data_IF_231692204753
#
_entry.id   IF_231692204753
#
_cell.length_a   1.000
_cell.length_b   1.000
_cell.length_c   1.000
_cell.angle_alpha   90.00
_cell.angle_beta   90.00
_cell.angle_gamma   90.00
#
_symmetry.space_group_name_H-M   'P 1'
#
loop_
_entity.id
_entity.type
_entity.pdbx_description
1 polymer ?
#
# COMPACT_ATOMS: atom_id res chain seq x y z
N UNK A 1 2.03 -27.05 -1.03
CA UNK A 1 1.97 -26.68 0.51
C UNK A 1 0.67 -24.99 0.90
N UNK A 2 2.01 -23.90 0.05
CA UNK A 2 0.99 -23.24 0.39
C UNK A 2 -0.60 -22.61 0.49
N UNK A 3 -0.78 -23.41 -0.96
CA UNK A 3 -2.60 -23.25 -1.25
C UNK A 3 -3.26 -23.79 -0.28
N UNK A 4 -3.06 -25.66 0.51
CA UNK A 4 -3.24 -25.81 1.06
C UNK A 4 -3.66 -25.55 3.03
N UNK A 5 -2.56 -24.79 2.92
CA UNK A 5 -2.40 -23.72 4.69
C UNK A 5 -3.18 -22.77 4.06
N UNK A 6 -3.57 -22.01 3.13
CA UNK A 6 -3.85 -20.70 3.33
C UNK A 6 -5.83 -21.60 2.87
N UNK A 7 -6.59 -22.59 2.48
CA UNK A 7 -7.35 -23.17 2.81
C UNK A 7 -7.94 -23.92 3.89
N UNK A 8 -7.03 -24.85 4.56
CA UNK A 8 -6.32 -24.45 5.94
C UNK A 8 -7.15 -23.37 7.09
N UNK A 9 -6.48 -22.63 6.97
CA UNK A 9 -6.46 -21.24 7.67
C UNK A 9 -8.20 -20.88 7.47
N UNK A 10 -8.78 -20.87 6.27
CA UNK A 10 -10.16 -20.63 5.98
C UNK A 10 -11.09 -21.18 6.42
N UNK A 11 -10.75 -22.24 6.43
CA UNK A 11 -12.11 -23.99 6.63
C UNK A 11 -11.59 -23.37 8.63
N UNK A 12 -10.97 -23.68 9.03
CA UNK A 12 -10.66 -23.08 10.64
C UNK A 12 -11.51 -21.90 10.72
N UNK A 13 -11.15 -20.72 9.66
CA UNK A 13 -12.22 -19.47 10.19
C UNK A 13 -13.79 -19.75 9.99
N UNK A 14 -13.98 -20.37 9.16
CA UNK A 14 -14.96 -20.72 8.94
C UNK A 14 -16.10 -21.42 10.19
N UNK A 15 -15.35 -22.36 10.59
CA UNK A 15 -15.54 -23.01 11.89
C UNK A 15 -16.00 -22.44 13.25
N UNK A 16 -14.74 -21.16 13.33
CA UNK A 16 -14.52 -20.53 14.97
C UNK A 16 -15.59 -19.28 14.56
N UNK A 17 -16.22 -18.66 15.96
CA UNK A 17 -17.32 -18.08 16.41
C UNK A 17 -15.99 -16.62 16.67
N UNK A 18 -16.50 -15.34 15.82
CA UNK A 18 -15.53 -14.37 16.40
C UNK A 18 -16.22 -13.79 17.43
N UNK A 19 -15.85 -12.44 17.62
CA UNK A 19 -16.51 -11.39 18.05
C UNK A 19 -17.77 -10.50 17.65
N UNK A 20 -18.45 -10.52 17.55
CA UNK A 20 -19.62 -9.79 16.93
C UNK A 20 -19.71 -8.35 17.62
N UNK A 21 -19.33 -7.20 16.93
CA UNK A 21 -19.11 -5.87 17.64
C UNK A 21 -20.98 -5.72 17.02
N UNK A 22 -21.19 -4.62 18.01
CA UNK A 22 -22.54 -3.83 18.73
C UNK A 22 -22.71 -3.29 16.57
N UNK A 23 -23.36 -3.04 17.32
CA UNK A 23 -24.43 -1.89 16.18
C UNK A 23 -23.83 -0.46 16.59
N UNK A 24 -23.35 0.36 15.69
CA UNK A 24 -23.36 1.73 15.56
C UNK A 24 -24.15 2.77 16.87
N UNK A 25 -22.94 3.35 17.74
CA UNK A 25 -23.00 3.75 18.86
C UNK A 25 -23.46 5.68 18.05
N UNK A 26 -23.79 6.52 18.80
CA UNK A 26 -23.58 7.91 18.59
C UNK A 26 -22.37 8.34 18.02
N UNK A 27 -21.54 8.11 18.75
CA UNK A 27 -20.35 8.64 18.44
C UNK A 27 -19.73 8.65 17.29
N UNK A 28 -19.87 7.30 16.81
CA UNK A 28 -19.56 6.98 14.95
C UNK A 28 -20.09 7.60 14.46
N UNK A 29 -21.60 8.32 14.22
CA UNK A 29 -22.10 9.10 13.32
C UNK A 29 -21.40 10.51 13.44
N UNK A 30 -20.97 10.64 14.87
CA UNK A 30 -20.16 12.38 14.70
C UNK A 30 -18.93 12.06 14.04
N UNK A 31 -18.16 11.18 14.51
CA UNK A 31 -16.81 10.99 13.61
C UNK A 31 -16.60 10.55 12.25
N UNK A 32 -17.85 10.67 11.88
CA UNK A 32 -17.82 9.91 10.44
C UNK A 32 -18.84 11.38 9.45
N UNK A 33 -19.28 12.58 10.67
CA UNK A 33 -19.59 13.29 10.53
C UNK A 33 -18.25 14.69 10.63
N UNK A 34 -17.69 14.25 11.22
CA UNK A 34 -16.35 15.12 11.36
C UNK A 34 -15.35 14.93 10.10
N UNK A 35 -15.57 14.08 8.92
CA UNK A 35 -14.96 14.02 8.51
C UNK A 35 -14.94 15.16 7.43
N UNK A 36 -14.02 15.80 7.43
CA UNK A 36 -13.42 17.25 6.35
C UNK A 36 -14.53 16.69 4.81
N UNK A 37 -14.40 15.97 4.18
CA UNK A 37 -14.35 15.69 2.93
C UNK A 37 -15.61 15.16 2.63
N UNK A 38 -16.52 15.21 1.55
CA UNK A 38 -17.90 14.39 1.29
C UNK A 38 -17.20 12.65 1.23
N UNK A 39 -17.69 11.55 1.59
CA UNK A 39 -17.07 10.11 1.06
C UNK A 39 -17.74 9.86 -0.33
N UNK A 40 -16.90 9.23 -0.94
CA UNK A 40 -17.41 8.74 -2.59
C UNK A 40 -18.52 7.32 -2.38
N UNK A 41 -19.25 7.16 -3.14
CA UNK A 41 -19.97 5.72 -3.05
C UNK A 41 -19.31 5.16 -2.69
N UNK A 42 -18.29 4.83 -3.37
CA UNK A 42 -17.26 2.91 -3.08
C UNK A 42 -17.15 3.76 -1.32
N UNK A 43 -16.54 4.35 -1.15
CA UNK A 43 -16.13 4.68 0.24
C UNK A 43 -17.44 4.53 1.00
N UNK A 44 -18.58 4.98 1.15
CA UNK A 44 -19.34 4.46 1.73
C UNK A 44 -19.96 3.08 1.86
N UNK A 45 -20.23 2.38 0.80
CA UNK A 45 -20.08 1.02 0.61
C UNK A 45 -19.21 0.08 0.86
N UNK A 46 -17.98 0.36 1.00
CA UNK A 46 -16.68 -0.28 1.80
C UNK A 46 -16.71 -0.20 3.46
N UNK A 47 -16.87 1.02 3.68
CA UNK A 47 -17.71 1.00 5.00
C UNK A 47 -18.24 0.62 5.89
N UNK A 48 -19.52 0.44 4.98
CA UNK A 48 -20.74 -0.85 5.30
C UNK A 48 -20.14 -2.00 4.93
N UNK A 49 -19.72 -2.34 4.47
CA UNK A 49 -19.24 -3.31 3.92
C UNK A 49 -18.50 -4.49 4.60
N UNK A 50 -17.42 -3.57 5.88
CA UNK A 50 -16.30 -3.40 6.60
C UNK A 50 -17.47 -3.78 7.96
N UNK A 51 -18.45 -2.87 8.26
CA UNK A 51 -19.14 -2.81 9.36
C UNK A 51 -20.05 -4.36 9.28
N UNK A 52 -20.40 -4.24 8.35
CA UNK A 52 -21.23 -5.62 8.15
C UNK A 52 -20.65 -6.79 8.70
N UNK A 53 -19.20 -6.78 8.10
CA UNK A 53 -18.62 -8.19 8.97
C UNK A 53 -17.94 -8.26 9.94
N UNK A 54 -17.67 -6.90 10.62
CA UNK A 54 -17.34 -6.24 11.87
C UNK A 54 -18.95 -7.22 12.59
N UNK A 55 -19.71 -6.77 12.77
CA UNK A 55 -21.21 -7.42 13.24
C UNK A 55 -21.30 -8.81 13.31
N UNK A 56 -20.87 -9.31 12.08
CA UNK A 56 -20.84 -11.16 12.26
C UNK A 56 -20.51 -11.89 13.35
N UNK A 57 -21.26 -12.89 13.14
CA UNK A 57 -20.44 -14.04 14.42
C UNK A 57 -19.18 -14.92 13.45
N UNK A 58 -18.98 -14.29 12.40
CA UNK A 58 -17.78 -15.06 11.93
C UNK A 58 -16.63 -13.77 11.81
N UNK A 59 -14.61 -14.08 11.86
CA UNK A 59 -14.14 -13.49 12.22
C UNK A 59 -13.84 -12.34 10.72
N UNK A 60 -13.91 -11.65 10.77
CA UNK A 60 -13.91 -10.82 9.57
C UNK A 60 -12.13 -11.21 9.13
N UNK A 61 -12.07 -11.00 7.46
CA UNK A 61 -10.85 -11.02 6.76
C UNK A 61 -11.30 -10.59 5.45
N UNK A 62 -11.05 -9.12 5.26
CA UNK A 62 -11.71 -8.04 4.53
C UNK A 62 -10.32 -7.60 3.65
N UNK A 63 -10.35 -7.07 2.27
CA UNK A 63 -9.41 -6.57 1.70
C UNK A 63 -10.19 -5.00 0.90
N UNK A 64 -9.24 -4.00 1.59
CA UNK A 64 -9.96 -2.93 1.17
C UNK A 64 -8.74 -2.27 -0.03
N UNK A 65 -9.52 -2.43 -1.15
CA UNK A 65 -8.29 -2.20 -2.23
C UNK A 65 -8.74 -0.69 -3.02
N UNK A 66 -7.71 -0.20 -3.35
CA UNK A 66 -8.27 1.40 -3.97
C UNK A 66 -6.76 2.15 -4.20
N UNK A 67 -6.90 2.88 -5.23
CA UNK A 67 -5.49 3.60 -5.57
C UNK A 67 -5.08 4.57 -4.32
N UNK A 68 -3.79 4.87 -4.57
CA UNK A 68 -3.13 5.39 -3.49
C UNK A 68 -4.22 7.04 -3.38
N UNK A 69 -4.41 7.23 -2.21
CA UNK A 69 -5.49 8.63 -1.80
C UNK A 69 -6.31 8.29 -2.29
N UNK A 70 -7.52 7.12 -2.14
CA UNK A 70 -8.68 6.92 -2.47
C UNK A 70 -9.76 7.23 -1.35
N UNK A 71 -9.01 7.43 -0.20
CA UNK A 71 -9.46 7.39 1.29
C UNK A 71 -9.36 5.80 1.76
N UNK A 72 -8.56 4.92 1.59
CA UNK A 72 -8.37 3.31 2.20
C UNK A 72 -8.62 3.78 4.00
N UNK A 73 -7.85 4.85 4.41
CA UNK A 73 -7.11 4.89 5.60
C UNK A 73 -8.21 5.75 6.34
N UNK A 74 -9.35 6.26 5.80
CA UNK A 74 -11.04 6.74 6.20
C UNK A 74 -11.73 5.53 6.32
N UNK A 75 -11.80 4.56 5.41
CA UNK A 75 -12.69 3.38 6.08
C UNK A 75 -11.90 2.14 7.54
N UNK A 76 -10.49 2.75 7.37
CA UNK A 76 -10.11 1.71 8.48
C UNK A 76 -10.33 2.90 9.80
N UNK A 77 -9.99 3.74 9.79
CA UNK A 77 -10.33 4.62 10.90
C UNK A 77 -11.67 4.34 11.29
N UNK A 78 -12.66 4.04 11.04
CA UNK A 78 -14.05 4.04 10.80
C UNK A 78 -13.80 2.70 11.29
N UNK A 79 -13.54 1.97 10.90
CA UNK A 79 -13.47 0.63 11.59
C UNK A 79 -13.06 0.49 13.21
N UNK A 80 -11.67 1.29 13.28
CA UNK A 80 -10.65 1.27 14.15
C UNK A 80 -11.65 1.44 15.29
N UNK A 81 -12.41 2.61 15.29
CA UNK A 81 -13.23 3.46 15.90
C UNK A 81 -14.85 2.98 16.66
N UNK A 82 -15.20 1.98 15.73
CA UNK A 82 -15.91 0.93 15.81
C UNK A 82 -15.81 0.06 16.95
N UNK A 83 -14.12 -0.31 16.41
CA UNK A 83 -13.73 -1.48 17.65
C UNK A 83 -13.47 -0.84 19.22
N UNK A 84 -12.38 0.11 19.18
CA UNK A 84 -12.45 0.83 20.29
C UNK A 84 -13.05 1.23 20.89
N UNK A 85 -14.12 1.70 20.84
CA UNK A 85 -15.66 2.18 21.16
C UNK A 85 -16.57 1.24 21.62
N UNK A 86 -15.92 0.03 21.42
CA UNK A 86 -17.22 -1.61 21.91
C UNK A 86 -16.33 -2.25 23.04
N UNK A 87 -15.11 -1.14 23.20
CA UNK A 87 -13.97 -1.56 24.41
C UNK A 87 -13.04 -2.75 23.67
N UNK A 88 -12.75 -3.01 22.54
CA UNK A 88 -11.54 -3.73 22.41
C UNK A 88 -10.53 -3.25 21.77
N UNK A 89 -9.46 -3.67 21.94
CA UNK A 89 -7.88 -3.33 21.67
C UNK A 89 -7.88 -3.43 20.46
N UNK A 90 -7.14 -1.98 19.51
CA UNK A 90 -7.00 -2.39 18.05
C UNK A 90 -5.60 -2.35 17.68
N UNK A 91 -4.73 -3.11 16.74
CA UNK A 91 -3.26 -2.68 16.15
C UNK A 91 -3.72 -2.29 14.90
N UNK A 92 -2.56 -1.36 14.50
CA UNK A 92 -2.62 -0.88 12.98
C UNK A 92 -0.86 -1.25 12.57
N UNK A 93 -0.61 -2.23 11.96
CA UNK A 93 0.46 -2.27 11.29
C UNK A 93 0.58 -1.88 10.09
N UNK A 94 1.42 -1.06 10.18
CA UNK A 94 2.16 -0.13 9.09
C UNK A 94 4.00 -0.91 8.03
N UNK A 95 4.31 -1.31 7.56
CA UNK A 95 5.61 -1.44 6.77
C UNK A 95 6.53 -0.31 7.50
N UNK A 96 6.62 0.70 7.35
CA UNK A 96 7.26 1.68 7.86
C UNK A 96 7.27 2.36 9.12
N UNK A 97 8.39 2.91 9.50
CA UNK A 97 8.41 4.02 10.62
C UNK A 97 7.93 5.70 10.15
N UNK A 98 7.52 6.09 8.95
CA UNK A 98 7.36 6.82 8.49
C UNK A 98 5.58 6.58 8.46
N UNK A 99 5.34 5.77 7.84
CA UNK A 99 3.66 5.44 7.88
C UNK A 99 3.15 5.65 9.16
N UNK A 100 3.94 4.28 10.14
CA UNK A 100 3.26 4.32 11.66
C UNK A 100 2.86 5.57 12.33
N UNK A 101 3.99 6.74 11.70
CA UNK A 101 4.23 8.02 12.19
C UNK A 101 2.81 9.10 11.90
N UNK A 102 2.38 8.69 10.58
CA UNK A 102 1.21 9.27 9.58
C UNK A 102 0.15 9.09 10.07
N UNK A 103 0.12 7.29 10.08
CA UNK A 103 -1.69 7.25 10.97
C UNK A 103 -1.67 7.41 11.99
N UNK A 104 -0.40 7.27 12.94
CA UNK A 104 -0.51 8.07 14.25
C UNK A 104 -0.69 9.68 14.90
N UNK A 105 -0.24 10.35 13.58
CA UNK A 105 -0.93 11.57 13.37
C UNK A 105 -2.46 11.82 13.49
N UNK A 106 -2.87 11.23 12.50
CA UNK A 106 -4.34 11.12 11.93
C UNK A 106 -5.19 10.55 12.67
N UNK A 107 -5.07 9.50 13.45
CA UNK A 107 -5.47 9.10 14.69
C UNK A 107 -5.60 9.93 15.59
N UNK A 108 -4.63 10.52 15.97
CA UNK A 108 -4.70 11.20 17.14
C UNK A 108 -5.52 12.25 16.87
N UNK A 109 -5.35 13.12 15.92
CA UNK A 109 -6.49 14.50 15.24
C UNK A 109 -7.43 13.92 15.41
N UNK A 110 -8.43 12.53 14.48
CA UNK A 110 -9.29 12.35 14.53
C UNK A 110 -9.78 12.25 15.75
N UNK A 111 -9.22 11.47 16.88
CA UNK A 111 -9.76 10.88 18.04
C UNK A 111 -9.64 11.82 18.86
N UNK A 112 -9.06 13.05 18.99
CA UNK A 112 -9.11 14.12 19.74
C UNK A 112 -9.94 14.44 20.62
N UNK A 113 -11.11 14.65 20.21
CA UNK A 113 -12.59 14.75 20.99
C UNK A 113 -13.07 13.77 21.95
N UNK A 114 -12.41 12.23 21.80
CA UNK A 114 -12.93 11.30 22.84
C UNK A 114 -11.58 10.68 23.66
N UNK A 115 -12.09 10.07 24.38
CA UNK A 115 -11.42 9.52 25.73
C UNK A 115 -10.55 8.25 25.00
N UNK A 116 -10.02 8.52 24.27
CA UNK A 116 -9.59 7.03 23.25
C UNK A 116 -8.09 7.39 23.50
N UNK A 117 -7.32 6.32 23.63
CA UNK A 117 -5.48 6.88 24.29
C UNK A 117 -4.87 5.94 23.06
N UNK A 118 -4.30 6.59 22.11
CA UNK A 118 -3.53 6.17 20.86
C UNK A 118 -2.11 6.07 21.16
N UNK A 119 -1.18 5.44 21.54
CA UNK A 119 0.29 4.73 21.33
C UNK A 119 0.67 4.39 19.90
N UNK A 120 2.09 4.71 20.04
CA UNK A 120 3.13 4.53 18.51
C UNK A 120 4.10 3.76 19.04
N UNK A 121 4.23 2.75 18.80
CA UNK A 121 5.75 1.71 18.77
C UNK A 121 6.54 1.86 17.49
N UNK A 122 7.51 2.58 17.40
CA UNK A 122 8.80 2.66 16.38
C UNK A 122 9.67 2.23 16.43
N UNK A 123 10.77 2.72 15.82
CA UNK A 123 12.01 2.94 15.91
C UNK A 123 12.76 4.16 16.69
N UNK A 124 11.97 5.27 16.32
CA UNK A 124 12.34 6.16 17.55
C UNK A 124 11.96 6.68 18.97
N UNK A 125 10.86 5.15 19.43
CA UNK A 125 10.72 4.98 20.64
C UNK A 125 11.95 4.70 21.35
N UNK A 126 12.71 5.69 22.35
CA UNK A 126 13.53 4.51 23.61
C UNK A 126 12.73 3.69 24.08
N UNK A 127 13.61 2.83 24.25
CA UNK A 127 13.54 1.33 24.93
C UNK A 127 12.73 1.64 26.55
N UNK A 128 12.78 2.94 27.40
CA UNK A 128 12.02 3.11 28.12
C UNK A 128 10.78 3.38 28.00
N UNK A 129 10.34 4.33 26.87
CA UNK A 129 9.03 4.42 26.39
C UNK A 129 8.36 3.21 26.32
N UNK A 130 9.18 2.22 25.17
CA UNK A 130 8.68 1.06 24.84
C UNK A 130 7.98 -0.17 25.78
N UNK A 131 8.96 -0.09 26.81
CA UNK A 131 8.65 -1.10 27.87
C UNK A 131 7.56 -0.38 28.44
N UNK A 132 7.44 0.98 28.61
CA UNK A 132 6.26 1.29 29.81
C UNK A 132 4.66 1.24 28.72
N UNK A 133 4.97 1.62 27.07
CA UNK A 133 4.09 1.57 26.65
C UNK A 133 3.17 0.14 26.56
N UNK A 134 4.21 -0.79 26.13
CA UNK A 134 3.95 -2.37 26.60
C UNK A 134 3.31 -3.21 27.54
N UNK A 135 3.41 -2.29 29.19
CA UNK A 135 2.89 -2.50 30.08
C UNK A 135 1.30 -1.80 30.39
N UNK A 136 1.36 -1.11 29.68
CA UNK A 136 0.30 0.06 29.73
C UNK A 136 -1.22 -0.52 28.29
N UNK A 137 -0.40 -1.35 27.11
CA UNK A 137 -0.88 -2.05 26.50
C UNK A 137 -1.64 -3.65 27.06
N UNK A 138 -0.69 -4.06 27.82
CA UNK A 138 -1.28 -5.47 29.02
C UNK A 138 -2.16 -5.31 29.20
N UNK A 139 -2.11 -3.89 30.46
CA UNK A 139 -3.17 -3.81 31.45
C UNK A 139 -4.83 -3.22 30.81
N UNK A 140 -4.67 -2.55 29.30
CA UNK A 140 -5.40 -2.50 28.76
C UNK A 140 -6.07 -0.43 28.79
N UNK A 141 -4.97 0.05 29.66
CA UNK A 141 -5.07 1.72 29.35
C UNK A 141 -4.61 2.04 28.26
N UNK A 142 -4.04 1.39 27.07
CA UNK A 142 -3.94 1.78 25.38
C UNK A 142 -4.92 0.97 24.53
N UNK A 143 -6.11 1.59 24.22
CA UNK A 143 -6.89 1.15 22.85
C UNK A 143 -6.41 1.04 21.64
N UNK A 144 -5.72 2.06 20.81
CA UNK A 144 -4.99 2.03 20.15
C UNK A 144 -3.84 1.94 20.27
N UNK A 145 -2.87 0.55 18.95
CA UNK A 145 -1.56 0.78 18.95
C UNK A 145 -1.35 0.96 17.53
N UNK A 146 -0.34 1.77 16.90
CA UNK A 146 -0.09 1.89 16.04
C UNK A 146 1.35 1.36 15.78
N UNK A 147 2.14 0.93 14.38
CA UNK A 147 3.49 0.46 15.05
C UNK A 147 3.61 -0.18 13.87
N UNK A 148 5.37 -0.57 13.61
CA UNK A 148 5.60 -1.66 12.97
C UNK A 148 5.88 -3.17 12.83
N UNK A 149 6.40 -3.82 12.35
CA UNK A 149 6.83 -4.97 12.38
C UNK A 149 7.08 -5.38 14.03
N UNK A 150 7.42 -4.64 14.99
CA UNK A 150 8.05 -4.64 16.04
C UNK A 150 6.76 -5.22 16.99
N UNK A 151 5.84 -4.86 16.38
CA UNK A 151 4.22 -5.18 17.64
C UNK A 151 4.32 -6.85 17.17
N UNK A 152 4.75 -7.34 15.88
CA UNK A 152 5.04 -8.69 15.98
C UNK A 152 5.71 -9.73 16.83
N UNK A 153 6.33 -8.78 18.02
CA UNK A 153 7.40 -9.44 19.10
C UNK A 153 6.70 -10.13 19.41
N UNK A 154 7.72 -11.37 20.42
CA UNK A 154 7.16 -12.18 21.75
C UNK A 154 6.58 -11.33 22.66
N UNK A 155 7.20 -10.54 23.17
CA UNK A 155 6.83 -9.36 23.97
C UNK A 155 5.69 -8.41 23.91
N UNK A 156 5.01 -8.70 23.15
CA UNK A 156 3.95 -7.51 22.67
C UNK A 156 2.81 -8.75 23.30
N UNK A 157 1.71 -8.35 24.27
CA UNK A 157 0.35 -8.94 25.36
C UNK A 157 -0.68 -7.76 24.90
N UNK A 158 -1.74 -8.17 24.50
CA UNK A 158 -2.98 -7.40 24.35
C UNK A 158 -3.92 -8.10 25.77
N UNK A 159 -4.43 -7.27 26.04
CA UNK A 159 -5.72 -7.37 27.29
C UNK A 159 -6.56 -7.98 26.82
N UNK A 160 -7.25 -7.40 25.04
CA UNK A 160 -8.37 -8.09 24.62
C UNK A 160 -8.39 -7.10 22.78
N UNK A 161 -7.76 -7.59 22.16
CA UNK A 161 -7.29 -7.73 20.80
C UNK A 161 -8.88 -7.84 19.64
N UNK A 162 -9.22 -7.08 19.58
CA UNK A 162 -10.49 -7.44 18.54
C UNK A 162 -10.44 -7.21 17.17
N UNK A 163 -9.24 -6.10 16.66
CA UNK A 163 -8.84 -6.10 15.68
C UNK A 163 -7.95 -5.21 14.80
N UNK A 164 -7.49 -6.17 13.74
CA UNK A 164 -6.01 -5.77 13.34
C UNK A 164 -5.94 -5.56 11.60
N UNK A 165 -5.48 -3.99 11.66
CA UNK A 165 -5.47 -3.53 10.68
C UNK A 165 -3.66 -3.70 9.70
N UNK A 166 -4.17 -4.11 8.92
CA UNK A 166 -2.97 -3.98 7.94
C UNK A 166 -2.52 -3.34 6.54
N UNK A 167 -1.94 -2.00 6.96
CA UNK A 167 -1.50 -1.36 5.66
C UNK A 167 -0.20 -2.25 4.69
N UNK A 168 -0.34 -1.98 3.55
CA UNK A 168 0.76 -2.06 2.61
C UNK A 168 1.30 -3.88 2.73
N UNK A 169 0.31 -4.67 2.91
CA UNK A 169 0.65 -6.07 3.55
C UNK A 169 1.90 -6.48 2.30
N UNK A 170 1.80 -6.25 1.11
CA UNK A 170 2.49 -6.77 0.01
C UNK A 170 4.22 -6.06 0.80
N UNK A 171 4.53 -5.21 1.37
CA UNK A 171 5.74 -5.20 1.95
C UNK A 171 6.52 -5.48 3.19
N UNK A 172 5.70 -6.29 3.56
CA UNK A 172 5.92 -7.28 4.64
C UNK A 172 6.51 -8.39 4.34
N UNK A 173 7.70 -9.29 5.12
CA UNK A 173 8.25 -9.96 5.04
C UNK A 173 7.83 -11.48 5.49
N UNK A 174 8.44 -12.36 4.76
CA UNK A 174 7.55 -14.43 4.89
C UNK A 174 7.11 -14.10 6.29
N UNK A 175 8.05 -14.75 6.82
CA UNK A 175 8.07 -14.53 8.49
C UNK A 175 6.94 -13.84 9.30
N UNK A 176 7.14 -12.32 8.83
CA UNK A 176 5.70 -11.63 9.10
C UNK A 176 4.54 -11.80 9.13
N UNK A 177 4.59 -12.15 7.56
CA UNK A 177 3.44 -12.91 7.14
C UNK A 177 2.71 -14.13 7.57
N UNK A 178 3.70 -14.78 8.26
CA UNK A 178 3.34 -15.99 8.81
C UNK A 178 2.67 -15.77 10.09
N UNK A 179 3.21 -14.67 11.22
CA UNK A 179 2.98 -14.34 12.63
C UNK A 179 1.42 -13.60 11.93
N UNK A 180 1.23 -12.96 11.38
CA UNK A 180 -0.20 -12.12 11.04
C UNK A 180 -0.83 -12.91 11.04
N UNK A 181 -0.93 -14.06 9.76
CA UNK A 181 -1.81 -15.62 9.73
C UNK A 181 -2.38 -15.76 11.22
N UNK A 182 -0.94 -16.06 11.88
CA UNK A 182 -1.35 -16.94 13.24
C UNK A 182 -2.11 -15.68 14.29
N UNK A 183 -1.95 -14.62 14.05
CA UNK A 183 -3.27 -13.84 14.57
C UNK A 183 -4.37 -13.85 14.10
N UNK A 184 -4.44 -13.74 12.70
CA UNK A 184 -5.76 -13.66 11.75
C UNK A 184 -6.72 -14.75 12.44
N UNK A 185 -6.19 -16.08 13.15
CA UNK A 185 -6.87 -17.17 13.40
C UNK A 185 -8.98 -17.01 13.98
N UNK A 186 -8.24 -15.53 15.37
CA UNK A 186 -9.33 -15.66 16.18
C UNK A 186 -9.69 -13.65 15.96
N UNK A 187 -9.08 -13.13 15.45
CA UNK A 187 -9.07 -11.78 15.42
C UNK A 187 -9.72 -11.06 14.04
N UNK A 188 -10.52 -10.14 13.97
CA UNK A 188 -11.09 -9.34 13.14
C UNK A 188 -9.93 -8.85 12.24
N UNK A 189 -9.86 -9.00 10.47
CA UNK A 189 -8.71 -8.53 10.05
C UNK A 189 -8.94 -7.69 9.22
N UNK A 190 -8.71 -6.51 8.97
CA UNK A 190 -8.77 -5.45 7.56
C UNK A 190 -7.32 -5.23 6.99
N UNK A 191 -6.81 -5.66 5.83
CA UNK A 191 -6.33 -5.09 5.42
C UNK A 191 -6.42 -4.04 4.01
N UNK A 192 -5.13 -3.15 3.89
CA UNK A 192 -5.50 -1.95 2.84
C UNK A 192 -4.49 -2.09 2.02
N UNK A 193 -5.04 -2.02 0.64
CA UNK A 193 -3.43 -2.08 -0.42
C UNK A 193 -4.11 -1.71 -1.62
N UNK A 194 -3.07 -0.77 -2.42
CA UNK A 194 -2.77 0.35 -3.41
C UNK A 194 -3.31 -0.35 -4.41
N UNK A 195 -2.70 -1.77 -4.44
CA UNK A 195 -2.50 -2.86 -5.80
C UNK A 195 -2.50 -3.95 -5.05
N UNK A 196 -3.50 -4.49 -5.62
CA UNK A 196 -3.68 -6.19 -4.89
C UNK A 196 -2.87 -6.90 -5.80
N UNK A 197 -2.13 -7.50 -5.20
CA UNK A 197 -1.25 -8.32 -5.54
C UNK A 197 -2.25 -9.66 -6.49
N UNK A 198 -1.71 -9.99 -7.84
CA UNK A 198 -2.67 -10.79 -8.88
C UNK A 198 -3.31 -11.89 -7.60
N UNK A 199 -2.32 -12.80 -7.31
CA UNK A 199 -2.67 -13.89 -6.09
C UNK A 199 -3.98 -13.12 -5.10
N UNK A 200 -3.76 -12.60 -5.01
CA UNK A 200 -4.86 -11.93 -3.69
C UNK A 200 -6.33 -11.48 -4.24
N UNK A 201 -5.70 -10.64 -5.41
CA UNK A 201 -7.21 -10.46 -6.42
C UNK A 201 -7.86 -11.72 -7.18
N UNK A 202 -6.97 -12.99 -7.22
CA UNK A 202 -7.48 -14.08 -7.35
C UNK A 202 -8.28 -14.69 -6.70
N UNK A 203 -7.63 -14.47 -4.99
CA UNK A 203 -8.45 -15.56 -4.06
C UNK A 203 -10.05 -14.53 -3.85
N UNK A 204 -9.99 -13.05 -3.81
CA UNK A 204 -10.45 -12.15 -3.62
C UNK A 204 -12.15 -12.56 -4.94
N UNK A 205 -11.52 -12.65 -6.21
CA UNK A 205 -12.45 -13.23 -7.52
C UNK A 205 -12.80 -14.21 -7.08
N UNK A 206 -12.17 -15.47 -6.44
CA UNK A 206 -12.73 -16.69 -6.14
C UNK A 206 -14.02 -16.91 -4.90
N UNK A 207 -13.93 -15.67 -4.15
CA UNK A 207 -14.88 -15.77 -3.27
C UNK A 207 -14.70 -16.25 -2.05
N UNK A 208 -13.16 -16.74 -1.87
CA UNK A 208 -12.24 -17.24 -0.80
C UNK A 208 -12.13 -15.77 0.51
N UNK A 209 -11.98 -15.14 0.19
CA UNK A 209 -11.17 -13.87 0.63
C UNK A 209 -12.11 -12.51 0.33
N UNK A 210 -13.01 -12.11 1.22
CA UNK A 210 -14.19 -10.74 1.37
C UNK A 210 -13.24 -9.15 0.27
N UNK A 211 -13.44 -8.51 -0.63
CA UNK A 211 -12.76 -7.90 -1.20
C UNK A 211 -14.07 -6.58 -1.58
N UNK A 212 -13.20 -5.51 -1.11
CA UNK A 212 -13.93 -3.73 -1.12
C UNK A 212 -13.25 -3.30 -2.30
N UNK A 213 -13.80 -2.75 -3.27
CA UNK A 213 -13.18 -2.06 -4.35
C UNK A 213 -13.49 -0.34 -3.83
N UNK A 214 -12.55 0.23 -3.53
CA UNK A 214 -12.59 1.92 -3.88
C UNK A 214 -11.71 2.26 -5.63
N UNK A 215 -12.90 2.33 -6.65
CA UNK A 215 -12.19 2.96 -8.02
C UNK A 215 -12.32 4.67 -7.92
N UNK A 216 -13.68 5.16 -7.26
CA UNK A 216 -14.02 6.44 -7.34
C UNK A 216 -13.37 7.04 -6.55
N UNK A 217 -12.62 8.32 -7.44
CA UNK A 217 -10.99 9.00 -6.83
C UNK A 217 -12.38 10.39 -5.97
N UNK A 218 -11.72 10.66 -4.67
CA UNK A 218 -12.16 12.20 -4.05
C UNK A 218 -12.45 13.37 -5.06
N UNK A 219 -13.36 13.74 -4.77
CA UNK A 219 -13.58 15.32 -5.80
C UNK A 219 -12.65 16.12 -6.04
N UNK A 220 -11.79 16.34 -5.21
CA UNK A 220 -10.28 17.18 -4.87
C UNK A 220 -9.03 16.43 -5.69
N UNK A 221 -9.28 15.53 -6.28
CA UNK A 221 -8.03 14.77 -7.23
C UNK A 221 -8.04 14.83 -8.59
N UNK A 222 -7.05 15.50 -8.99
CA UNK A 222 -6.55 15.50 -10.53
C UNK A 222 -5.90 14.66 -11.18
N UNK A 223 -6.15 14.43 -12.20
CA UNK A 223 -5.21 13.49 -13.01
C UNK A 223 -4.12 13.68 -13.33
N UNK A 224 -3.21 13.04 -12.89
CA UNK A 224 -1.71 13.56 -13.11
C UNK A 224 -0.79 13.53 -14.63
N UNK A 225 -0.43 14.78 -14.91
CA UNK A 225 -0.08 14.71 -15.95
C UNK A 225 1.45 13.77 -16.38
N UNK A 226 1.42 13.00 -17.22
CA UNK A 226 2.32 12.29 -17.60
C UNK A 226 2.90 12.87 -18.98
N UNK A 227 4.01 13.21 -18.52
CA UNK A 227 4.88 13.38 -19.50
C UNK A 227 6.10 12.55 -20.32
N UNK A 228 6.24 11.66 -21.21
CA UNK A 228 6.59 11.19 -21.88
C UNK A 228 8.47 11.83 -23.15
N UNK A 229 9.30 11.74 -22.64
CA UNK A 229 10.08 12.73 -23.21
C UNK A 229 11.94 11.72 -23.24
N UNK A 230 12.52 12.79 -24.03
CA UNK A 230 13.89 11.90 -24.11
C UNK A 230 14.54 13.07 -22.88
N UNK A 231 15.91 12.63 -21.98
CA UNK A 231 16.40 12.80 -20.98
C UNK A 231 17.28 14.49 -21.48
N UNK A 232 16.59 15.01 -21.18
CA UNK A 232 17.22 16.36 -21.32
C UNK A 232 17.17 17.15 -20.11
N UNK A 233 18.19 18.00 -19.88
CA UNK A 233 18.80 18.89 -18.54
C UNK A 233 17.85 19.89 -18.67
N UNK A 234 17.49 21.01 -19.66
CA UNK A 234 16.65 22.28 -19.36
C UNK A 234 15.12 22.01 -19.50
N UNK A 235 15.19 21.00 -19.78
CA UNK A 235 13.30 20.54 -19.20
C UNK A 235 13.35 19.72 -17.51
N UNK A 236 14.10 18.92 -17.20
CA UNK A 236 14.82 18.77 -15.76
C UNK A 236 14.81 20.11 -15.28
N UNK A 237 15.43 20.86 -15.29
CA UNK A 237 15.41 22.35 -14.73
C UNK A 237 14.05 23.14 -14.73
N UNK A 238 13.20 23.32 -16.09
CA UNK A 238 12.17 23.72 -16.31
C UNK A 238 11.24 23.58 -14.89
N UNK A 239 10.80 21.90 -15.22
CA UNK A 239 10.04 21.57 -14.19
C UNK A 239 9.92 21.36 -12.85
N UNK A 240 11.14 21.46 -12.51
CA UNK A 240 12.01 21.57 -11.02
C UNK A 240 11.24 22.69 -10.76
N UNK A 241 12.04 23.97 -11.48
CA UNK A 241 12.07 25.22 -11.33
C UNK A 241 10.37 26.00 -10.84
N UNK A 242 9.48 25.35 -12.38
CA UNK A 242 7.93 25.64 -11.91
C UNK A 242 7.22 25.19 -10.59
N UNK A 243 7.84 24.22 -10.10
CA UNK A 243 7.35 23.04 -8.68
C UNK A 243 7.67 24.34 -7.87
N UNK A 244 9.25 24.80 -7.50
CA UNK A 244 9.70 25.40 -6.61
C UNK A 244 9.29 26.41 -6.25
N UNK A 245 8.35 27.31 -7.88
CA UNK A 245 8.10 28.61 -7.73
C UNK A 245 6.73 28.65 -6.69
N UNK A 246 6.26 27.35 -7.37
CA UNK A 246 4.65 27.25 -6.53
C UNK A 246 4.54 27.16 -5.03
N UNK A 247 5.97 26.84 -4.54
CA UNK A 247 5.98 26.33 -3.11
C UNK A 247 5.91 24.72 -2.93
N UNK A 248 5.93 23.73 -4.16
CA UNK A 248 5.83 22.48 -3.83
C UNK A 248 7.49 22.07 -3.66
N UNK A 249 7.40 20.59 -3.84
CA UNK A 249 8.53 19.71 -3.62
C UNK A 249 8.67 18.83 -4.58
N UNK A 250 9.65 17.95 -4.99
CA UNK A 250 10.20 17.26 -5.95
C UNK A 250 10.93 16.13 -5.73
N UNK A 251 10.36 15.08 -6.46
CA UNK A 251 10.94 13.89 -6.56
C UNK A 251 11.48 13.72 -7.37
N UNK A 252 13.47 13.57 -7.57
CA UNK A 252 14.28 13.26 -8.52
C UNK A 252 14.48 11.56 -8.63
N UNK A 253 13.94 10.98 -8.86
CA UNK A 253 13.98 9.28 -8.88
C UNK A 253 15.18 8.90 -10.49
N UNK A 254 16.36 7.89 -9.88
CA UNK A 254 17.19 7.22 -10.54
C UNK A 254 17.00 5.83 -10.22
N UNK A 255 17.39 5.32 -11.27
CA UNK A 255 17.44 3.85 -11.19
C UNK A 255 18.43 3.40 -10.36
N UNK A 256 18.94 3.82 -10.04
CA UNK A 256 20.77 2.96 -9.14
C UNK A 256 21.25 4.02 -8.44
N UNK A 257 22.14 3.43 -7.49
CA UNK A 257 22.59 4.20 -6.42
C UNK A 257 23.84 4.98 -6.69
N UNK A 258 24.57 3.99 -8.09
CA UNK A 258 25.87 4.53 -8.68
C UNK A 258 25.44 6.01 -9.37
N UNK A 259 26.23 6.92 -8.87
CA UNK A 259 26.43 8.24 -9.77
C UNK A 259 24.96 9.54 -8.96
N UNK A 260 23.98 8.96 -8.08
CA UNK A 260 24.01 9.51 -7.52
C UNK A 260 23.76 10.87 -6.75
N UNK A 261 25.36 11.08 -6.11
CA UNK A 261 26.17 12.26 -5.63
C UNK A 261 26.06 12.95 -7.03
N UNK A 262 26.75 12.74 -7.74
CA UNK A 262 26.90 13.59 -8.99
C UNK A 262 25.74 13.74 -10.30
N UNK A 263 24.89 13.03 -9.83
CA UNK A 263 23.36 13.83 -10.03
C UNK A 263 23.09 14.54 -9.34
N UNK A 264 23.03 14.47 -8.06
CA UNK A 264 22.98 15.59 -7.06
C UNK A 264 23.89 16.77 -7.21
N UNK A 265 24.93 16.93 -7.31
CA UNK A 265 25.81 17.92 -7.79
C UNK A 265 25.22 18.68 -8.92
N UNK A 266 25.17 17.90 -10.43
CA UNK A 266 24.03 18.56 -11.71
C UNK A 266 23.32 19.37 -11.05
N UNK A 267 22.29 18.47 -10.66
CA UNK A 267 21.19 19.35 -10.30
C UNK A 267 21.31 20.29 -8.99
N UNK A 268 22.18 20.76 -8.39
CA UNK A 268 22.82 22.04 -7.60
C UNK A 268 23.68 23.18 -8.36
N UNK A 269 24.11 22.52 -9.74
CA UNK A 269 24.67 23.79 -10.44
C UNK A 269 23.53 23.98 -11.36
N UNK A 270 22.72 23.29 -11.68
CA UNK A 270 21.72 23.54 -12.74
C UNK A 270 20.49 24.84 -12.09
N UNK A 271 20.25 24.36 -10.27
CA UNK A 271 19.51 25.30 -9.74
C UNK A 271 20.19 25.17 -8.38
N UNK A 272 20.66 26.91 -8.35
CA UNK A 272 21.69 27.71 -7.33
C UNK A 272 21.10 27.47 -6.28
N UNK A 273 21.37 27.24 -4.91
CA UNK A 273 20.15 27.52 -3.69
C UNK A 273 19.35 26.28 -3.18
N UNK A 274 18.81 25.42 -4.38
CA UNK A 274 17.93 24.54 -4.32
C UNK A 274 18.43 23.27 -2.71
N UNK A 275 17.39 23.63 -1.96
CA UNK A 275 17.91 22.41 -0.88
C UNK A 275 17.47 21.07 -0.86
N UNK A 276 18.23 20.17 -1.69
CA UNK A 276 18.67 18.75 -1.68
C UNK A 276 18.82 17.66 -0.71
N UNK A 277 17.93 16.75 -0.72
CA UNK A 277 18.54 15.28 0.25
C UNK A 277 18.31 14.47 -0.14
N UNK A 278 19.20 13.19 -0.48
CA UNK A 278 19.33 12.28 -0.98
C UNK A 278 18.94 11.01 -0.01
N UNK A 279 18.46 10.08 -0.70
CA UNK A 279 17.56 8.85 -0.33
C UNK A 279 17.93 7.72 -0.86
N UNK A 280 18.76 6.38 -0.61
CA UNK A 280 18.87 5.50 -1.67
C UNK A 280 19.24 4.01 -0.40
N UNK A 281 19.21 3.03 -0.62
CA UNK A 281 18.51 1.96 -0.13
C UNK A 281 19.98 1.31 0.35
N UNK A 282 21.05 2.00 0.57
CA UNK A 282 22.54 1.83 1.23
C UNK A 282 22.50 2.24 2.38
N UNK A 283 22.03 3.61 2.42
CA UNK A 283 22.00 4.17 3.15
C UNK A 283 21.04 3.88 4.76
N UNK A 284 21.62 3.81 5.92
CA UNK A 284 21.18 2.84 7.25
C UNK A 284 19.72 3.54 7.28
N UNK A 285 18.90 2.74 7.98
CA UNK A 285 17.45 2.80 8.03
C UNK A 285 17.07 3.87 9.07
N UNK A 286 17.90 4.12 9.76
CA UNK A 286 17.44 5.54 11.08
C UNK A 286 18.03 6.55 10.45
N UNK A 287 18.98 6.66 9.39
CA UNK A 287 19.28 7.98 8.44
C UNK A 287 18.09 8.54 7.48
N UNK A 288 17.86 7.48 6.95
CA UNK A 288 17.21 7.56 6.10
C UNK A 288 15.95 8.35 6.47
N UNK A 289 15.10 7.22 7.45
CA UNK A 289 13.95 7.95 7.93
C UNK A 289 13.94 9.69 8.15
N UNK A 290 15.39 9.70 9.12
CA UNK A 290 15.58 11.38 9.68
C UNK A 290 15.70 12.43 8.06
N UNK A 291 16.41 12.00 6.94
CA UNK A 291 16.26 12.47 5.88
C UNK A 291 14.77 12.39 5.15
N UNK A 292 14.31 11.64 5.45
CA UNK A 292 12.39 11.43 4.80
C UNK A 292 11.89 12.40 5.70
N UNK A 293 11.80 12.58 6.87
CA UNK A 293 11.46 13.61 8.16
C UNK A 293 11.85 15.10 7.61
N UNK A 294 12.58 15.36 7.28
CA UNK A 294 13.39 16.88 6.75
C UNK A 294 12.56 16.98 5.95
N UNK A 295 12.64 16.07 4.58
CA UNK A 295 12.04 16.46 3.36
C UNK A 295 11.00 16.45 3.51
N UNK A 296 9.92 15.62 4.79
CA UNK A 296 8.29 15.72 5.16
C UNK A 296 8.16 17.50 5.02
N UNK A 297 8.57 17.91 6.26
CA UNK A 297 8.65 19.23 7.19
C UNK A 297 8.99 20.31 6.04
N UNK A 298 9.50 20.15 4.96
CA UNK A 298 9.90 21.12 3.48
C UNK A 298 11.45 21.85 4.14
N UNK A 299 12.06 20.95 4.94
CA UNK A 299 13.46 21.57 5.13
C UNK A 299 14.24 21.40 3.94
N UNK A 300 13.91 20.55 3.31
CA UNK A 300 14.69 20.07 1.48
C UNK A 300 13.88 20.08 0.74
N UNK A 301 13.48 20.41 -1.02
CA UNK A 301 13.17 21.29 -1.19
C UNK A 301 13.10 19.57 -2.40
N UNK A 302 13.80 19.32 -3.36
CA UNK A 302 14.09 18.64 -4.04
C UNK A 302 14.61 17.13 -2.86
N UNK A 303 14.08 15.70 -3.47
CA UNK A 303 14.38 14.63 -3.02
C UNK A 303 15.01 13.52 -3.90
N UNK A 304 16.49 13.58 -4.30
CA UNK A 304 16.63 12.61 -4.88
C UNK A 304 16.75 10.95 -4.57
N UNK A 305 16.68 10.52 -4.93
CA UNK A 305 16.74 8.97 -4.68
C UNK A 305 16.06 8.30 -5.96
N UNK A 306 16.53 6.48 -5.10
CA UNK A 306 15.85 5.55 -6.12
C UNK A 306 14.62 5.23 -5.47
N UNK A 307 13.99 3.82 -5.99
CA UNK A 307 12.70 3.42 -5.69
C UNK A 307 12.23 3.16 -4.29
N UNK A 308 12.81 4.04 -3.25
CA UNK A 308 12.80 3.77 -1.97
C UNK A 308 11.52 4.58 -1.48
N UNK A 309 10.91 5.68 -2.45
CA UNK A 309 10.16 6.50 -2.65
C UNK A 309 8.48 5.52 -2.72
N UNK A 310 8.63 4.54 -3.16
CA UNK A 310 7.78 3.42 -3.10
C UNK A 310 6.93 2.98 -2.06
N UNK A 311 7.74 2.90 -0.81
CA UNK A 311 7.38 3.01 0.67
C UNK A 311 6.47 3.47 1.51
N UNK A 312 5.27 3.71 0.91
CA UNK A 312 4.56 4.73 1.24
C UNK A 312 4.03 6.07 1.62
N UNK A 313 5.21 6.91 1.30
CA UNK A 313 5.24 8.13 1.55
C UNK A 313 4.15 8.96 1.20
N UNK A 314 3.60 9.61 2.26
CA UNK A 314 2.14 10.67 1.64
C UNK A 314 3.04 11.98 1.86
N UNK A 315 3.27 12.81 0.96
CA UNK A 315 3.90 14.14 1.02
C UNK A 315 3.01 14.84 0.39
N UNK A 316 2.23 15.53 0.88
CA UNK A 316 0.94 16.20 0.06
C UNK A 316 1.98 17.78 -0.65
N UNK A 317 3.03 18.14 0.08
CA UNK A 317 3.76 19.53 -0.91
C UNK A 317 4.79 18.43 -2.24
N UNK A 318 4.35 16.96 -2.53
CA UNK A 318 5.38 17.04 -3.52
C UNK A 318 3.94 16.80 -4.59
N UNK A 319 4.10 17.53 -5.64
CA UNK A 319 3.43 17.15 -6.31
C UNK A 319 4.45 17.45 -8.09
N UNK A 320 5.69 17.05 -8.42
CA UNK A 320 6.32 16.45 -9.48
C UNK A 320 7.32 15.63 -8.98
N UNK A 321 6.78 14.71 -10.19
CA UNK A 321 7.96 13.32 -10.08
C UNK A 321 9.18 13.21 -11.24
N UNK A 322 9.86 13.46 -11.37
CA UNK A 322 10.89 13.08 -12.58
C UNK A 322 11.56 11.92 -12.30
N UNK A 323 11.40 11.10 -13.46
CA UNK A 323 11.82 9.19 -13.28
C UNK A 323 13.31 9.25 -14.53
N UNK A 324 14.13 9.42 -14.24
CA UNK A 324 15.52 9.18 -15.40
C UNK A 324 15.11 7.80 -15.57
N UNK A 325 15.68 7.54 -16.76
CA UNK A 325 15.70 6.19 -17.32
C UNK A 325 14.61 5.11 -17.34
N UNK A 326 13.27 5.92 -17.07
CA UNK A 326 11.83 5.19 -16.91
C UNK A 326 11.84 3.71 -17.79
N UNK A 327 11.78 3.26 -18.79
CA UNK A 327 12.53 2.08 -19.33
C UNK A 327 13.26 1.12 -18.70
N UNK A 328 13.40 1.46 -17.18
CA UNK A 328 14.49 0.68 -16.58
C UNK A 328 13.52 -0.15 -15.47
N UNK A 329 12.24 0.28 -15.34
CA UNK A 329 11.33 0.44 -14.23
C UNK A 329 10.21 -0.38 -14.68
N UNK A 330 9.86 -1.65 -13.79
CA UNK A 330 8.32 -2.18 -14.39
C UNK A 330 7.17 -1.45 -14.10
N UNK A 331 6.27 -1.80 -14.78
CA UNK A 331 5.11 -0.82 -14.91
C UNK A 331 4.33 -0.61 -13.76
N UNK A 332 4.07 -1.64 -12.79
CA UNK A 332 3.83 -1.83 -11.40
C UNK A 332 4.44 -0.91 -10.55
N UNK A 333 5.84 -0.71 -10.64
CA UNK A 333 6.89 0.23 -10.38
C UNK A 333 6.85 1.45 -10.05
N UNK A 334 6.61 2.28 -11.69
CA UNK A 334 5.86 3.64 -12.34
C UNK A 334 4.86 4.02 -12.06
N UNK A 335 3.92 2.81 -11.86
CA UNK A 335 2.27 3.26 -11.42
C UNK A 335 2.51 3.72 -10.21
N UNK A 336 3.38 3.02 -8.91
CA UNK A 336 3.21 3.27 -7.77
C UNK A 336 4.28 4.86 -7.23
N UNK A 337 4.96 5.12 -8.03
CA UNK A 337 6.16 5.78 -8.21
C UNK A 337 5.20 7.39 -8.26
N UNK A 338 4.47 7.44 -9.87
CA UNK A 338 3.54 8.27 -10.25
C UNK A 338 2.59 8.45 -9.25
N UNK A 339 2.08 7.76 -8.55
CA UNK A 339 0.69 7.84 -7.76
C UNK A 339 1.41 8.17 -6.25
N UNK A 340 2.87 9.01 -5.91
CA UNK A 340 2.65 9.60 -4.96
C UNK A 340 2.91 10.93 -5.24
N UNK A 341 2.97 11.25 -6.09
CA UNK A 341 2.46 12.86 -6.25
C UNK A 341 1.11 13.45 -6.58
N UNK A 342 0.89 14.47 -6.50
CA UNK A 342 -0.50 14.94 -6.72
C UNK A 342 -1.98 14.97 -5.22
N UNK A 343 -1.47 15.01 -4.14
CA UNK A 343 -2.33 14.68 -3.11
C UNK A 343 -3.17 16.22 -2.46
N UNK A 344 -2.57 17.08 -2.87
CA UNK A 344 -3.16 18.32 -2.53
C UNK A 344 -3.71 19.15 -3.32
N UNK A 345 -4.53 18.33 -4.24
CA UNK A 345 -5.62 19.32 -5.27
C UNK A 345 -4.88 20.00 -6.12
N UNK A 346 -3.56 20.34 -6.07
CA UNK A 346 -3.03 21.07 -7.38
C UNK A 346 -2.76 19.99 -8.33
N UNK A 347 -2.35 20.76 -9.43
CA UNK A 347 -2.09 19.74 -10.59
C UNK A 347 -0.64 19.17 -10.89
N UNK A 348 -0.31 17.56 -10.73
CA UNK A 348 0.68 17.31 -10.49
C UNK A 348 1.40 16.53 -11.95
N UNK A 349 2.70 16.77 -11.76
CA UNK A 349 3.21 16.54 -12.68
C UNK A 349 3.86 15.02 -13.05
N UNK A 350 4.20 14.21 -14.10
CA UNK A 350 5.27 13.33 -13.84
C UNK A 350 5.85 13.08 -15.20
N UNK A 351 7.29 13.52 -15.04
CA UNK A 351 8.15 13.10 -16.37
C UNK A 351 8.94 12.11 -16.40
N UNK A 352 8.63 10.74 -17.27
CA UNK A 352 9.46 9.77 -17.62
C UNK A 352 10.15 9.66 -18.46
N UNK A 353 11.38 9.92 -18.09
CA UNK A 353 12.46 10.13 -19.36
C UNK A 353 13.11 8.96 -19.62
N UNK A 354 13.60 8.45 -20.85
CA UNK A 354 14.65 7.50 -21.39
C UNK A 354 15.18 8.02 -22.25
N UNK A 355 16.62 7.05 -22.35
CA UNK A 355 17.66 7.30 -23.59
C UNK A 355 17.48 7.44 -24.59
N UNK A 356 18.32 8.36 -25.14
CA UNK A 356 18.61 8.05 -27.20
C UNK A 356 19.82 8.14 -27.29
N UNK A 357 19.87 7.56 -28.36
CA UNK A 357 21.21 7.43 -29.15
C UNK A 357 21.79 8.70 -29.22
N UNK A 358 22.97 8.92 -29.66
CA UNK A 358 23.90 10.16 -30.13
C UNK A 358 23.32 10.39 -31.56
N UNK A 359 22.42 9.61 -32.25
CA UNK A 359 21.80 10.27 -33.36
C UNK A 359 20.46 10.17 -33.18
N UNK A 360 19.84 10.58 -32.01
CA UNK A 360 18.68 11.05 -31.83
C UNK A 360 17.49 9.99 -31.22
N UNK A 361 17.83 8.58 -31.86
CA UNK A 361 16.65 7.68 -32.17
C UNK A 361 16.54 7.04 -31.26
N UNK A 362 15.55 6.75 -30.57
CA UNK A 362 15.24 6.03 -29.14
C UNK A 362 15.49 4.34 -29.12
N UNK A 363 16.54 4.44 -28.07
CA UNK A 363 16.77 3.32 -27.10
C UNK A 363 16.26 2.50 -26.49
N UNK A 364 15.64 2.22 -27.23
CA UNK A 364 13.94 1.23 -26.40
C UNK A 364 13.61 -0.30 -26.70
N UNK A 365 13.59 -0.84 -26.46
CA UNK A 365 13.18 -2.47 -26.75
C UNK A 365 11.76 -2.14 -26.79
N UNK A 366 11.11 -3.14 -27.43
CA UNK A 366 9.96 -3.03 -27.76
C UNK A 366 8.49 -3.17 -26.69
N UNK A 367 9.26 -3.96 -25.98
CA UNK A 367 8.26 -4.06 -24.55
C UNK A 367 8.45 -3.00 -23.78
N UNK A 368 9.80 -2.07 -23.62
CA UNK A 368 9.84 -1.11 -23.04
C UNK A 368 8.65 0.13 -23.40
N UNK A 369 8.69 0.30 -24.71
CA UNK A 369 8.03 1.26 -25.40
C UNK A 369 6.59 1.10 -25.17
N UNK A 370 5.86 -0.34 -25.23
CA UNK A 370 4.78 -0.66 -24.87
C UNK A 370 4.21 -0.18 -23.42
N UNK A 371 5.38 -0.61 -22.60
CA UNK A 371 4.97 -0.46 -21.44
C UNK A 371 4.91 1.24 -20.93
N UNK A 372 6.07 1.94 -21.59
CA UNK A 372 5.46 3.29 -21.42
C UNK A 372 4.67 4.11 -22.09
N UNK A 373 4.36 3.41 -22.99
CA UNK A 373 2.84 3.99 -24.04
C UNK A 373 1.47 3.28 -22.87
N UNK A 374 1.46 2.18 -22.63
CA UNK A 374 0.44 2.15 -21.27
C UNK A 374 0.05 2.70 -19.92
N UNK A 375 1.46 3.06 -19.72
CA UNK A 375 1.22 4.08 -18.50
C UNK A 375 0.65 5.55 -19.06
N UNK A 376 0.88 5.57 -19.65
CA UNK A 376 0.27 7.31 -20.23
C UNK A 376 -1.36 7.16 -20.79
N UNK A 377 -1.62 5.71 -21.01
CA UNK A 377 -2.36 5.31 -21.82
C UNK A 377 -3.97 5.54 -19.70
N UNK A 378 -2.92 4.81 -19.25
CA UNK A 378 -3.75 4.82 -17.87
C UNK A 378 -3.59 5.79 -16.64
N UNK A 379 -3.18 7.35 -17.38
CA UNK A 379 -3.43 8.41 -17.15
C UNK A 379 -4.74 8.79 -16.36
N UNK A 380 -5.62 7.95 -16.52
CA UNK A 380 -6.93 8.51 -15.94
C UNK A 380 -6.89 7.47 -14.29
N UNK A 381 -7.41 8.45 -13.21
CA UNK A 381 -7.79 7.80 -11.90
C UNK A 381 -8.30 6.99 -11.75
N UNK A 382 -8.29 5.45 -10.96
CA UNK A 382 -9.32 4.11 -10.81
C UNK A 382 -8.08 3.01 -11.78
N UNK A 383 -7.57 3.89 -12.33
CA UNK A 383 -6.84 2.80 -13.64
C UNK A 383 -5.93 1.62 -12.93
N UNK A 384 -5.42 1.21 -11.37
CA UNK A 384 -4.66 0.77 -10.72
C UNK A 384 -5.37 -0.73 -10.56
N UNK A 385 -6.28 -0.88 -10.72
CA UNK A 385 -6.81 -2.49 -10.87
C UNK A 385 -6.83 -2.84 -12.14
N UNK A 386 -6.86 -2.09 -13.98
CA UNK A 386 -6.90 -2.50 -14.97
C UNK A 386 -4.97 -2.29 -15.28
N UNK A 387 -4.21 -2.05 -14.59
CA UNK A 387 -3.42 -1.85 -14.66
C UNK A 387 -2.77 -3.43 -13.79
N UNK A 388 -3.35 -3.73 -12.65
CA UNK A 388 -2.68 -4.90 -12.21
C UNK A 388 -3.14 -5.91 -13.00
N UNK A 389 -4.33 -5.91 -13.72
CA UNK A 389 -4.62 -7.10 -14.62
C UNK A 389 -4.24 -7.09 -16.03
N UNK A 390 -3.60 -5.82 -16.59
CA UNK A 390 -2.59 -5.75 -17.69
C UNK A 390 -1.14 -5.96 -17.27
N UNK A 391 -0.52 -6.38 -16.12
CA UNK A 391 0.81 -6.60 -15.47
C UNK A 391 0.61 -7.95 -15.40
N UNK A 392 -0.49 -8.60 -14.98
CA UNK A 392 -0.72 -10.24 -14.88
C UNK A 392 -0.81 -10.89 -16.69
N UNK A 393 -1.44 -9.90 -17.51
CA UNK A 393 -1.32 -10.64 -18.73
C UNK A 393 0.13 -10.47 -19.69
N UNK A 394 1.26 -9.28 -19.06
CA UNK A 394 2.03 -9.05 -20.05
C UNK A 394 3.34 -9.67 -19.17
N UNK A 395 3.33 -9.86 -18.52
CA UNK A 395 4.16 -10.88 -17.15
C UNK A 395 3.58 -12.27 -17.49
N UNK A 396 2.27 -12.93 -18.34
CA UNK A 396 2.20 -14.16 -17.83
C UNK A 396 1.79 -14.59 -16.82
N UNK A 397 0.92 -16.06 -16.12
CA UNK A 397 1.02 -16.22 -15.37
C UNK A 397 1.44 -17.05 -14.44
N UNK A 398 2.78 -17.68 -15.22
CA UNK A 398 3.73 -18.75 -14.82
C UNK A 398 4.09 -17.65 -13.45
N UNK A 399 5.25 -16.65 -13.36
CA UNK A 399 5.83 -15.77 -12.47
C UNK A 399 5.20 -16.00 -10.96
N UNK A 400 4.19 -16.15 -10.44
CA UNK A 400 3.29 -16.22 -9.65
C UNK A 400 3.67 -17.47 -8.48
N UNK A 401 4.75 -18.24 -8.99
CA UNK A 401 4.50 -19.48 -8.12
C UNK A 401 6.14 -18.92 -7.85
N UNK A 402 6.96 -18.35 -7.86
CA UNK A 402 8.06 -18.18 -7.14
C UNK A 402 9.44 -19.79 -7.10
N UNK A 403 9.80 -19.93 -7.85
CA UNK A 403 11.26 -20.22 -7.98
C UNK A 403 11.76 -19.88 -9.44
N UNK A 404 12.78 -19.12 -8.92
CA UNK A 404 13.70 -18.91 -10.65
C UNK A 404 14.08 -20.19 -11.20
N UNK A 405 13.44 -20.70 -12.20
CA UNK A 405 14.41 -21.44 -12.97
C UNK A 405 13.68 -20.72 -14.31
N UNK A 406 14.48 -20.80 -15.36
CA UNK A 406 15.15 -20.43 -16.58
C UNK A 406 14.93 -21.90 -17.56
N UNK A 407 13.94 -22.29 -18.09
CA UNK A 407 13.34 -23.17 -18.58
C UNK A 407 11.99 -23.46 -19.09
N UNK A 408 11.30 -22.94 -20.46
CA UNK A 408 10.61 -23.53 -21.33
C UNK A 408 9.36 -24.41 -20.61
N UNK A 409 8.05 -23.34 -19.77
CA UNK A 409 7.57 -24.82 -19.58
C UNK A 409 6.10 -23.09 -19.40
N UNK A 410 5.91 -22.57 -20.43
CA UNK A 410 4.72 -21.43 -20.48
C UNK A 410 3.55 -22.73 -20.65
N UNK A 411 2.41 -21.83 -20.40
CA UNK A 411 0.97 -22.11 -20.74
C UNK A 411 0.25 -23.21 -19.25
N UNK A 412 0.89 -24.15 -19.04
CA UNK A 412 0.03 -25.11 -18.22
C UNK A 412 -0.32 -24.88 -17.01
N UNK A 413 0.33 -23.89 -16.11
CA UNK A 413 0.61 -24.15 -14.18
C UNK A 413 -0.64 -23.29 -14.00
N UNK A 414 -1.75 -22.51 -14.59
CA UNK A 414 -2.67 -21.22 -13.65
C UNK A 414 -3.86 -21.91 -13.77
N UNK A 415 -4.00 -22.25 -15.55
CA UNK A 415 -5.60 -23.19 -15.36
C UNK A 415 -5.65 -23.99 -14.39
N UNK A 416 -4.64 -24.96 -14.26
CA UNK A 416 -4.55 -26.64 -13.34
C UNK A 416 -5.19 -25.85 -11.84
N UNK A 417 -3.83 -24.75 -11.60
CA UNK A 417 -4.02 -23.92 -10.11
C UNK A 417 -5.45 -24.30 -9.78
N UNK A 418 -5.86 -23.19 -10.41
CA UNK A 418 -7.43 -22.80 -10.63
C UNK A 418 -8.29 -24.16 -10.31
N UNK A 419 -8.31 -24.66 -11.18
CA UNK A 419 -9.36 -25.71 -11.12
C UNK A 419 -8.90 -26.71 -9.60
N UNK A 420 -7.38 -27.22 -9.32
CA UNK A 420 -7.23 -27.30 -7.69
C UNK A 420 -7.97 -26.81 -6.65
N UNK A 421 -7.18 -25.51 -7.00
CA UNK A 421 -8.01 -24.56 -5.58
C UNK A 421 -9.57 -24.98 -5.55
N UNK A 422 -10.38 -24.67 -6.71
CA UNK A 422 -11.46 -25.24 -6.84
C UNK A 422 -12.13 -26.24 -6.27
N UNK A 423 -11.47 -27.03 -6.84
CA UNK A 423 -11.94 -28.29 -5.49
C UNK A 423 -11.97 -28.40 -4.46
N UNK A 424 -10.66 -28.20 -4.03
CA UNK A 424 -10.18 -28.10 -2.43
C UNK A 424 -11.28 -27.55 -2.14
N UNK A 425 -11.78 -26.17 -3.13
CA UNK A 425 -12.53 -25.10 -2.01
C UNK A 425 -14.18 -26.25 -1.75
N UNK A 426 -14.14 -26.90 -2.94
CA UNK A 426 -15.64 -27.35 -3.07
C UNK A 426 -15.71 -28.45 -1.81
N UNK A 427 -14.85 -29.22 -2.05
CA UNK A 427 -14.21 -30.11 -0.27
C UNK A 427 -14.30 -29.77 0.56
N UNK A 428 -14.18 -28.46 1.18
CA UNK A 428 -13.73 -27.81 2.12
C UNK A 428 -15.76 -27.06 2.46
N UNK A 429 -16.55 -26.49 1.76
CA UNK A 429 -17.66 -26.39 1.19
C UNK A 429 -18.75 -27.38 1.52
N UNK A 430 -18.14 -28.96 1.57
CA UNK A 430 -19.07 -29.88 1.48
C UNK A 430 -20.17 -30.38 0.07
N UNK A 431 -19.64 -29.75 -0.75
CA UNK A 431 -20.54 -29.86 -1.92
C UNK A 431 -19.93 -31.01 -2.65
N UNK A 432 -20.91 -31.86 -2.97
CA UNK A 432 -20.01 -33.49 -3.93
C UNK A 432 -19.62 -32.52 -5.35
N UNK A 433 -18.24 -33.07 -5.45
CA UNK A 433 -17.74 -32.57 -6.35
C UNK A 433 -17.94 -33.77 -7.65
N UNK A 434 -18.11 -32.72 -8.73
CA UNK A 434 -18.73 -34.07 -9.52
C UNK A 434 -18.01 -34.68 -10.88
N UNK A 435 -18.04 -35.72 -10.29
CA UNK A 435 -16.78 -36.57 -11.16
C UNK A 435 -16.88 -36.55 -12.47
N UNK A 436 -15.65 -35.53 -13.00
CA UNK A 436 -14.92 -35.86 -14.27
C UNK A 436 -15.15 -37.09 -15.08
N UNK A 437 -16.06 -37.49 -15.36
CA UNK A 437 -15.58 -38.85 -16.37
C UNK A 437 -14.59 -38.29 -17.35
N UNK A 438 -13.64 -39.27 -16.83
CA UNK A 438 -12.45 -39.82 -17.86
C UNK A 438 -12.59 -39.68 -19.09
N UNK A 439 -12.67 -38.66 -20.04
CA UNK A 439 -12.21 -38.35 -21.06
C UNK A 439 -11.47 -39.89 -22.12
N UNK A 440 -12.41 -40.76 -22.62
CA UNK A 440 -11.24 -41.94 -22.74
C UNK A 440 -10.24 -41.30 -24.10
N UNK A 441 -9.30 -41.91 -24.24
CA UNK A 441 -8.01 -41.58 -24.96
C UNK A 441 -8.34 -41.43 -26.98
#
# INVERSE_FOLDING_TARGET
>A
KLAVDLLKLYAQRAQQTGYAFPVDMPWQQELEDSFSYQPTPDQIKSTQDVKRDMESDRPMDRLVCGDVGFGKTEVAIRAIFKAVTAGKQVALLAPTTILTQQHYHTLKERFSPYPIEVALINRFRSNSEKQEILKRLATGEIDLIVGTQSLLGKGVHFKDLGLLVVDEEQRFGVNQKEKIKTLKTHVDVLTLTATPIPRTLYMALSGIREMSLITTPPPSRRPIQTHLSPLNLEIIRTAIRQELDRGGQVFYVVPRIEGIEEKSAQIREMIPGVRLAIAHGQIDASELESIMLTFSSGEADVLVCTTIIESGLDIPRVNTILVEDSHRFGLGQLYQLRGRVGRSGVQAHAWLFYPTTADGRVNLTDDARKRLRAIQEFAQLGSGYQLAMRDLEIRGAGDILGAEQSGQMDVVGFDLYSEMLQEAIQEVRGQEIPQVDDTQI
#
